data_IF_243895581967
#
_entry.id   IF_243895581967
#
_cell.length_a   1.000
_cell.length_b   1.000
_cell.length_c   1.000
_cell.angle_alpha   90.00
_cell.angle_beta   90.00
_cell.angle_gamma   90.00
#
_symmetry.space_group_name_H-M   'P 1'
#
loop_
_entity.id
_entity.type
_entity.pdbx_description
1 polymer ?
#
# COMPACT_ATOMS: atom_id res chain seq x y z
N UNK A 1 4.87 -24.47 -17.31
CA UNK A 1 4.43 -23.24 -17.48
C UNK A 1 3.16 -22.91 -16.79
N UNK A 2 2.13 -23.18 -17.87
CA UNK A 2 0.62 -23.18 -17.53
C UNK A 2 0.04 -23.37 -16.06
N UNK A 3 0.61 -24.42 -15.47
CA UNK A 3 0.65 -24.92 -14.02
C UNK A 3 0.82 -23.69 -12.92
N UNK A 4 1.99 -23.42 -13.33
CA UNK A 4 2.52 -22.34 -12.53
C UNK A 4 1.70 -20.98 -12.40
N UNK A 5 1.22 -20.37 -13.98
CA UNK A 5 0.18 -19.23 -14.47
C UNK A 5 -1.22 -19.65 -13.02
N UNK A 6 -1.47 -21.09 -13.44
CA UNK A 6 -2.59 -21.17 -12.94
C UNK A 6 -2.59 -20.54 -11.34
N UNK A 7 -1.20 -21.43 -10.61
CA UNK A 7 -1.08 -20.69 -9.22
C UNK A 7 -1.18 -19.50 -8.95
N UNK A 8 0.15 -19.17 -9.59
CA UNK A 8 0.38 -17.62 -9.46
C UNK A 8 -0.62 -16.79 -9.92
N UNK A 9 -1.98 -17.02 -10.64
CA UNK A 9 -3.02 -16.01 -11.33
C UNK A 9 -3.67 -15.94 -9.88
N UNK A 10 -4.50 -17.63 -9.39
CA UNK A 10 -4.99 -17.63 -8.25
C UNK A 10 -4.57 -16.68 -6.92
N UNK A 11 -3.36 -16.68 -6.39
CA UNK A 11 -2.56 -16.25 -5.54
C UNK A 11 -2.46 -14.63 -5.82
N UNK A 12 -2.46 -14.43 -7.04
CA UNK A 12 -2.68 -12.87 -7.17
C UNK A 12 -4.22 -12.10 -7.34
N UNK A 13 -4.80 -13.24 -7.62
CA UNK A 13 -6.37 -12.86 -7.59
C UNK A 13 -6.73 -12.84 -6.28
N UNK A 14 -6.46 -13.95 -5.51
CA UNK A 14 -6.44 -13.44 -3.85
C UNK A 14 -6.14 -12.55 -2.85
N UNK A 15 -5.36 -11.06 -3.22
CA UNK A 15 -4.57 -10.76 -2.64
C UNK A 15 -5.22 -9.54 -1.85
N UNK A 16 -5.80 -8.59 -2.72
CA UNK A 16 -7.12 -7.88 -1.59
C UNK A 16 -8.14 -7.22 -3.41
N UNK A 17 -9.43 -6.08 -3.06
CA UNK A 17 -9.59 -5.55 -4.17
C UNK A 17 -9.13 -5.07 -5.02
N UNK A 18 -7.77 -4.10 -4.93
CA UNK A 18 -6.99 -3.18 -5.65
C UNK A 18 -5.51 -3.70 -6.12
N UNK A 19 -5.21 -5.10 -5.36
CA UNK A 19 -4.19 -5.38 -6.18
C UNK A 19 -4.44 -6.54 -7.22
N UNK A 20 -5.60 -7.24 -7.04
CA UNK A 20 -5.80 -7.98 -7.92
C UNK A 20 -6.56 -7.65 -9.30
N UNK A 21 -7.51 -6.35 -9.03
CA UNK A 21 -7.75 -5.80 -10.50
C UNK A 21 -6.81 -5.40 -11.21
N UNK A 22 -5.64 -4.60 -10.53
CA UNK A 22 -4.77 -3.93 -11.12
C UNK A 22 -3.74 -4.98 -11.67
N UNK A 23 -3.69 -6.53 -11.30
CA UNK A 23 -2.93 -7.03 -12.02
C UNK A 23 -3.85 -8.09 -13.01
N UNK A 24 -5.45 -8.51 -12.93
CA UNK A 24 -6.09 -8.85 -14.33
C UNK A 24 -5.91 -7.59 -15.17
N UNK A 25 -6.05 -6.65 -15.13
CA UNK A 25 -5.53 -5.69 -16.42
C UNK A 25 -4.29 -5.81 -16.99
N UNK A 26 -3.28 -5.94 -16.24
CA UNK A 26 -1.44 -5.40 -16.58
C UNK A 26 -1.77 -6.92 -17.12
N UNK A 27 -2.25 -8.11 -16.77
CA UNK A 27 -1.48 -9.28 -17.63
C UNK A 27 -2.65 -9.30 -18.85
N UNK A 28 -3.91 -8.75 -18.59
CA UNK A 28 -5.07 -9.25 -19.73
C UNK A 28 -4.08 -8.17 -20.72
N UNK A 29 -4.30 -6.87 -20.62
CA UNK A 29 -3.50 -6.64 -22.05
C UNK A 29 -2.01 -6.72 -22.11
N UNK A 30 -0.96 -7.06 -21.46
CA UNK A 30 -0.14 -7.70 -21.94
C UNK A 30 0.09 -8.81 -22.69
N UNK A 31 -1.06 -10.04 -22.18
CA UNK A 31 -1.56 -10.83 -22.98
C UNK A 31 -1.99 -10.47 -24.68
N UNK A 32 -2.70 -9.18 -24.41
CA UNK A 32 -3.24 -9.18 -25.77
C UNK A 32 -2.33 -8.42 -26.45
N UNK A 33 -1.47 -7.70 -26.25
CA UNK A 33 -0.66 -6.79 -26.93
C UNK A 33 0.48 -7.74 -27.37
N UNK A 34 0.79 -8.24 -26.48
CA UNK A 34 2.42 -9.03 -26.71
C UNK A 34 2.00 -10.43 -27.30
N UNK A 35 1.37 -10.67 -28.16
CA UNK A 35 0.29 -11.89 -28.90
C UNK A 35 1.77 -12.32 -29.52
N UNK A 36 2.20 -13.72 -29.50
CA UNK A 36 2.96 -14.08 -30.26
C UNK A 36 2.53 -14.35 -31.91
N UNK A 37 3.27 -14.36 -33.15
CA UNK A 37 2.69 -14.48 -34.64
C UNK A 37 2.83 -15.85 -34.34
N UNK A 38 2.48 -17.27 -34.51
CA UNK A 38 2.46 -18.33 -35.33
C UNK A 38 2.11 -19.60 -33.91
N UNK A 39 2.09 -19.49 -32.89
CA UNK A 39 1.68 -19.99 -32.13
C UNK A 39 0.51 -20.34 -31.23
N UNK A 40 -0.34 -20.98 -31.06
CA UNK A 40 -1.60 -20.43 -30.10
C UNK A 40 -1.09 -21.45 -29.00
N UNK A 41 0.35 -22.18 -28.45
CA UNK A 41 0.71 -23.04 -27.19
C UNK A 41 1.11 -21.86 -26.38
N UNK A 42 1.96 -21.02 -26.99
CA UNK A 42 2.65 -19.80 -26.60
C UNK A 42 2.22 -18.88 -25.72
N UNK A 43 0.66 -18.96 -26.22
CA UNK A 43 -0.48 -18.02 -25.54
C UNK A 43 -1.41 -18.54 -24.68
N UNK A 44 -1.54 -19.74 -24.57
CA UNK A 44 -2.70 -20.40 -23.98
C UNK A 44 -2.12 -20.15 -22.15
N UNK A 45 -1.18 -20.25 -21.80
CA UNK A 45 -0.32 -20.19 -20.30
C UNK A 45 -1.11 -18.88 -20.42
N UNK A 46 -0.71 -17.79 -20.95
CA UNK A 46 -0.78 -16.21 -20.77
C UNK A 46 -2.16 -16.12 -19.97
N UNK A 47 -3.15 -16.53 -21.00
CA UNK A 47 -4.96 -16.65 -21.02
C UNK A 47 -4.87 -17.54 -19.37
N UNK A 48 -4.41 -18.51 -18.97
CA UNK A 48 -4.74 -19.65 -18.29
C UNK A 48 -4.87 -18.77 -17.20
N UNK A 49 -3.48 -18.01 -16.61
CA UNK A 49 -3.33 -16.92 -15.75
C UNK A 49 -4.38 -15.54 -15.59
N UNK A 50 -4.77 -14.80 -16.95
CA UNK A 50 -5.66 -14.04 -16.55
C UNK A 50 -7.16 -15.00 -16.02
N UNK A 51 -7.57 -15.72 -16.39
CA UNK A 51 -8.87 -16.48 -16.19
C UNK A 51 -8.18 -16.80 -14.58
N UNK A 52 -7.40 -17.29 -14.39
CA UNK A 52 -7.05 -17.79 -12.73
C UNK A 52 -6.67 -16.48 -11.92
N UNK A 53 -6.21 -15.53 -12.35
CA UNK A 53 -6.31 -14.17 -11.80
C UNK A 53 -8.23 -13.97 -11.87
N UNK A 54 -9.07 -13.85 -12.43
CA UNK A 54 -10.21 -13.76 -12.34
C UNK A 54 -10.78 -14.32 -11.36
N UNK A 55 -10.89 -15.98 -11.42
CA UNK A 55 -11.16 -16.56 -10.21
C UNK A 55 -11.15 -16.87 -8.89
N UNK A 56 -9.75 -16.09 -8.63
CA UNK A 56 -9.21 -16.02 -7.14
C UNK A 56 -9.79 -14.63 -6.83
N UNK A 57 -9.95 -13.09 -7.88
CA UNK A 57 -10.51 -12.30 -7.49
C UNK A 57 -12.23 -12.13 -7.08
N UNK A 58 -12.72 -13.19 -8.17
CA UNK A 58 -14.04 -13.50 -7.77
C UNK A 58 -14.33 -14.24 -6.23
N UNK A 59 -13.32 -15.09 -5.89
CA UNK A 59 -13.81 -15.59 -5.38
C UNK A 59 -13.45 -15.62 -3.78
N UNK A 60 -12.49 -14.29 -3.70
CA UNK A 60 -11.94 -13.51 -2.43
C UNK A 60 -12.78 -12.12 -1.80
N UNK A 61 -13.69 -12.22 -2.96
CA UNK A 61 -15.18 -10.99 -3.22
C UNK A 61 -16.28 -11.91 -2.75
N UNK A 62 -16.01 -13.35 -2.90
CA UNK A 62 -17.53 -13.84 -2.55
C UNK A 62 -16.97 -14.29 -0.59
N UNK A 63 -15.70 -14.44 -0.31
CA UNK A 63 -15.45 -14.69 0.82
C UNK A 63 -15.30 -13.53 1.75
N UNK A 64 -15.01 -12.06 1.20
CA UNK A 64 -14.88 -10.71 2.22
C UNK A 64 -16.70 -10.69 2.18
N UNK A 65 -17.21 -10.41 1.09
CA UNK A 65 -18.76 -9.86 1.08
C UNK A 65 -19.56 -10.41 2.64
N UNK A 66 -19.35 -11.36 3.59
CA UNK A 66 -19.98 -11.32 4.72
C UNK A 66 -18.74 -11.27 6.35
N UNK A 67 -18.19 -10.39 5.94
CA UNK A 67 -16.78 -10.17 6.87
C UNK A 67 -17.52 -9.78 8.40
N UNK A 68 -16.75 -9.84 9.69
CA UNK A 68 -17.20 -9.04 10.28
C UNK A 68 -16.63 -7.60 10.14
N UNK A 69 -15.60 -6.88 9.50
CA UNK A 69 -14.89 -5.66 9.05
C UNK A 69 -16.09 -4.80 7.82
N UNK A 70 -16.67 -5.80 7.13
CA UNK A 70 -18.17 -5.19 5.50
C UNK A 70 -18.90 -5.31 6.67
N UNK A 71 -19.20 -5.49 7.85
CA UNK A 71 -20.31 -5.17 8.84
C UNK A 71 -20.36 -3.79 9.62
N UNK A 72 -18.95 -4.24 10.10
CA UNK A 72 -18.26 -2.90 11.12
C UNK A 72 -18.29 -1.96 10.68
N UNK A 73 -17.59 -1.52 9.24
CA UNK A 73 -17.19 -0.34 8.62
C UNK A 73 -18.19 -0.62 7.75
N UNK A 74 -19.03 -0.47 6.90
CA UNK A 74 -19.77 -0.31 5.83
C UNK A 74 -20.92 0.72 6.47
N UNK A 75 -20.61 1.22 6.89
CA UNK A 75 -21.80 2.36 7.98
C UNK A 75 -21.77 3.10 6.89
N UNK A 76 -23.45 3.23 6.15
CA UNK A 76 -24.45 4.00 6.11
C UNK A 76 -23.92 5.54 4.80
N UNK A 77 -22.62 5.74 4.44
CA UNK A 77 -22.79 6.64 3.71
C UNK A 77 -23.32 5.99 2.24
N UNK A 78 -23.74 7.43 1.28
CA UNK A 78 -24.55 7.02 0.43
C UNK A 78 -23.25 7.02 -0.91
N UNK A 79 -23.68 6.09 -2.34
CA UNK A 79 -22.21 6.12 -2.66
C UNK A 79 -21.68 7.52 -3.70
N UNK A 80 -22.35 8.44 -3.64
CA UNK A 80 -22.06 9.61 -4.03
C UNK A 80 -20.81 10.05 -3.03
N UNK A 81 -20.68 10.07 -1.73
CA UNK A 81 -20.18 10.27 -0.55
C UNK A 81 -19.13 9.77 -0.56
N UNK A 82 -18.95 8.34 -0.84
CA UNK A 82 -17.73 7.24 -0.90
C UNK A 82 -17.03 7.63 -2.00
N UNK A 83 -17.36 7.92 -3.40
CA UNK A 83 -16.90 8.08 -4.25
C UNK A 83 -16.35 9.58 -4.19
N UNK A 84 -16.86 10.22 -3.40
CA UNK A 84 -16.40 11.72 -3.20
C UNK A 84 -15.03 11.64 -2.36
N UNK A 85 -14.87 10.56 -1.51
CA UNK A 85 -14.19 10.25 -0.73
C UNK A 85 -12.68 9.45 -1.61
N UNK A 86 -13.31 8.67 -2.46
CA UNK A 86 -12.23 8.12 -3.26
C UNK A 86 -11.29 9.17 -4.07
N UNK A 87 -12.20 9.69 -4.95
CA UNK A 87 -11.52 10.99 -5.42
C UNK A 87 -10.82 12.15 -4.76
N UNK A 88 -11.52 12.67 -3.69
CA UNK A 88 -10.14 13.03 -2.47
C UNK A 88 -9.25 12.30 -2.17
N UNK A 89 -9.10 11.26 -1.75
CA UNK A 89 -8.08 10.59 -1.64
C UNK A 89 -6.87 10.14 -2.71
N UNK A 90 -7.53 10.12 -3.40
CA UNK A 90 -7.02 10.11 -4.85
C UNK A 90 -6.03 11.31 -5.38
N UNK A 91 -6.52 12.41 -5.23
CA UNK A 91 -5.90 13.45 -5.63
C UNK A 91 -4.68 13.84 -4.64
N UNK A 92 -5.15 13.16 -3.15
CA UNK A 92 -4.50 13.62 -1.84
C UNK A 92 -3.01 12.57 -2.20
N UNK A 93 -3.29 11.23 -2.64
CA UNK A 93 -2.08 10.26 -2.39
C UNK A 93 -1.25 10.11 -3.71
N UNK A 94 -2.12 10.20 -5.13
CA UNK A 94 -1.74 9.69 -6.48
C UNK A 94 -1.91 11.26 -7.53
N UNK A 95 -2.28 12.15 -6.97
CA UNK A 95 -2.58 13.22 -7.94
C UNK A 95 -1.64 14.13 -8.91
N UNK A 96 -0.19 13.88 -7.87
CA UNK A 96 1.00 14.81 -8.40
C UNK A 96 1.13 13.19 -9.61
N UNK A 97 1.27 11.88 -9.74
CA UNK A 97 1.76 11.66 -10.58
C UNK A 97 0.57 11.36 -11.59
N UNK A 98 -0.54 11.26 -11.43
CA UNK A 98 -1.23 11.61 -12.42
C UNK A 98 -1.33 12.73 -13.37
N UNK A 99 -1.06 14.40 -12.75
CA UNK A 99 -0.82 15.36 -13.20
C UNK A 99 0.60 15.44 -14.17
N UNK A 100 1.60 14.70 -13.93
CA UNK A 100 3.25 14.59 -14.17
C UNK A 100 2.69 13.60 -15.65
N UNK A 101 1.70 11.83 -15.18
CA UNK A 101 1.46 11.30 -16.48
C UNK A 101 1.06 12.39 -17.43
N UNK A 102 -0.07 12.74 -17.04
CA UNK A 102 -0.86 13.86 -18.26
C UNK A 102 -0.33 14.54 -18.68
N UNK A 103 0.44 15.43 -18.38
CA UNK A 103 1.72 16.45 -18.80
C UNK A 103 2.43 15.58 -19.66
N UNK A 104 3.13 14.91 -19.94
CA UNK A 104 4.09 13.62 -20.46
C UNK A 104 3.15 12.94 -21.22
N UNK A 105 2.25 12.70 -20.84
CA UNK A 105 1.49 11.83 -22.18
C UNK A 105 1.19 12.80 -23.41
N UNK A 106 0.54 13.42 -22.95
CA UNK A 106 -0.07 14.72 -23.81
C UNK A 106 1.43 15.03 -25.05
N UNK A 107 2.65 14.89 -24.42
CA UNK A 107 3.63 15.87 -25.21
C UNK A 107 3.92 14.09 -26.39
N UNK A 108 4.01 13.48 -25.58
CA UNK A 108 4.16 11.87 -26.41
C UNK A 108 3.31 11.21 -27.24
N UNK A 109 2.06 12.05 -26.77
CA UNK A 109 0.92 11.26 -27.95
C UNK A 109 0.89 12.71 -29.05
N UNK A 110 1.55 14.01 -28.94
CA UNK A 110 1.11 15.22 -29.59
C UNK A 110 2.66 15.02 -30.73
N UNK A 111 3.73 13.70 -30.14
CA UNK A 111 4.57 13.73 -31.03
C UNK A 111 4.93 12.31 -32.24
N UNK A 112 3.42 11.73 -31.56
CA UNK A 112 3.03 10.31 -31.83
C UNK A 112 1.73 9.77 -32.42
N UNK A 113 1.41 10.63 -33.86
CA UNK A 113 0.18 10.72 -34.29
C UNK A 113 -0.59 9.65 -34.45
N UNK A 114 0.09 9.21 -35.09
CA UNK A 114 0.08 7.75 -35.48
C UNK A 114 0.01 6.83 -34.99
N UNK A 115 0.09 6.98 -33.33
CA UNK A 115 0.14 5.88 -32.26
C UNK A 115 -0.96 4.61 -32.15
N UNK A 116 -2.07 5.48 -31.85
CA UNK A 116 -2.72 4.57 -32.21
C UNK A 116 -3.42 4.04 -33.22
N UNK A 117 -3.60 4.03 -34.51
CA UNK A 117 -3.30 3.53 -35.84
C UNK A 117 -2.14 2.42 -35.63
N UNK A 118 -0.98 2.76 -35.26
CA UNK A 118 0.11 1.70 -35.32
C UNK A 118 0.11 0.28 -34.16
N UNK A 119 -0.49 0.71 -32.82
CA UNK A 119 -0.68 -0.28 -32.06
C UNK A 119 -2.26 -1.46 -32.50
N UNK A 120 -2.98 -0.96 -33.16
CA UNK A 120 -4.45 -1.84 -33.67
C UNK A 120 -3.72 -2.58 -35.50
N UNK A 121 -2.70 -1.78 -35.95
CA UNK A 121 -1.79 -2.67 -37.29
C UNK A 121 -1.36 -4.00 -36.64
N UNK A 122 -1.57 -4.79 -37.73
CA UNK A 122 -0.30 -5.84 -37.72
C UNK A 122 1.21 -5.38 -38.06
N UNK A 123 1.40 -5.21 -37.21
CA UNK A 123 3.02 -4.52 -37.62
C UNK A 123 3.80 -4.34 -36.09
N UNK A 124 4.96 -4.83 -36.03
CA UNK A 124 5.78 -4.55 -35.50
C UNK A 124 5.95 -2.68 -34.47
N UNK A 125 5.71 -2.92 -33.18
CA UNK A 125 5.31 -1.68 -32.88
C UNK A 125 7.29 -1.16 -32.43
N UNK A 126 7.53 0.15 -32.88
CA UNK A 126 9.02 0.60 -32.27
C UNK A 126 9.14 0.49 -31.25
N UNK A 127 10.56 0.61 -30.41
CA UNK A 127 10.57 0.57 -29.03
C UNK A 127 10.20 1.50 -28.10
N UNK A 128 9.74 3.07 -28.83
CA UNK A 128 8.89 3.87 -28.29
C UNK A 128 7.84 4.09 -28.43
N UNK A 129 7.04 3.32 -29.31
CA UNK A 129 5.64 2.99 -29.21
C UNK A 129 5.47 2.26 -28.38
N UNK A 130 6.30 1.37 -28.26
CA UNK A 130 6.14 0.07 -27.04
C UNK A 130 6.53 0.65 -25.54
N UNK A 131 7.06 1.21 -25.71
CA UNK A 131 7.09 2.37 -24.59
C UNK A 131 5.65 3.31 -23.78
N UNK A 132 5.09 3.75 -24.99
CA UNK A 132 4.01 4.31 -24.93
C UNK A 132 3.18 3.66 -24.67
N UNK A 133 2.58 2.45 -25.16
CA UNK A 133 1.99 1.23 -24.71
C UNK A 133 2.18 0.61 -23.59
N UNK A 134 3.22 0.47 -23.70
CA UNK A 134 3.71 0.10 -21.87
C UNK A 134 2.74 1.17 -20.80
N UNK A 135 3.16 2.21 -21.03
CA UNK A 135 2.86 3.18 -20.16
C UNK A 135 1.30 3.62 -20.35
N UNK A 136 0.39 3.22 -20.66
CA UNK A 136 -1.20 3.32 -20.70
C UNK A 136 -1.58 2.15 -20.35
N UNK A 137 -0.82 1.39 -20.48
CA UNK A 137 -1.48 -0.19 -20.15
C UNK A 137 -1.38 -0.12 -18.20
N UNK A 138 -0.46 0.10 -17.75
CA UNK A 138 0.07 0.64 -16.43
C UNK A 138 -1.01 1.75 -15.82
N UNK A 139 -1.27 2.74 -16.90
CA UNK A 139 -2.13 3.60 -16.00
C UNK A 139 -3.30 3.28 -15.94
N UNK A 140 -4.15 2.99 -17.06
CA UNK A 140 -5.01 2.24 -16.84
C UNK A 140 -5.97 0.99 -16.01
N UNK A 141 -4.59 0.52 -15.83
CA UNK A 141 -4.50 -0.52 -15.06
C UNK A 141 -4.63 -0.25 -13.45
N UNK A 142 -3.57 0.96 -12.89
CA UNK A 142 -3.91 1.57 -12.15
C UNK A 142 -5.33 2.69 -11.60
N UNK A 143 -6.07 2.75 -12.75
CA UNK A 143 -7.30 3.66 -12.84
C UNK A 143 -8.45 2.05 -12.01
N UNK A 144 -8.19 1.57 -12.58
CA UNK A 144 -8.69 0.49 -12.30
C UNK A 144 -8.69 -0.39 -10.97
N UNK A 145 -7.43 -0.05 -10.40
CA UNK A 145 -7.38 -0.48 -9.06
C UNK A 145 -7.86 0.85 -7.79
N UNK A 146 -7.68 2.13 -8.36
CA UNK A 146 -8.56 3.22 -7.91
C UNK A 146 -10.12 2.44 -8.16
N UNK A 147 -10.73 2.29 -9.04
CA UNK A 147 -11.92 2.09 -9.49
C UNK A 147 -12.88 0.93 -8.48
N UNK A 148 -11.60 -0.09 -8.39
CA UNK A 148 -11.92 -1.22 -7.26
C UNK A 148 -11.86 -0.54 -5.72
N UNK A 149 -11.64 0.32 -4.94
CA UNK A 149 -11.63 1.10 -3.98
C UNK A 149 -13.07 1.17 -4.15
N UNK A 150 -13.96 1.31 -5.08
CA UNK A 150 -15.38 1.15 -4.41
C UNK A 150 -15.98 0.19 -3.32
N UNK A 151 -15.53 -0.96 -3.79
CA UNK A 151 -15.74 -2.62 -2.79
C UNK A 151 -15.24 -2.47 -1.43
N UNK A 152 -14.30 -1.47 -1.30
CA UNK A 152 -13.97 -1.71 -0.22
C UNK A 152 -14.49 -0.82 0.86
N UNK A 153 -15.04 -1.56 2.12
CA UNK A 153 -15.64 -0.95 3.16
C UNK A 153 -15.10 0.37 3.81
N UNK A 154 -13.61 0.29 3.62
CA UNK A 154 -12.51 1.43 4.66
C UNK A 154 -11.69 2.21 3.30
N UNK A 155 -10.88 3.21 3.19
CA UNK A 155 -10.25 3.80 2.54
C UNK A 155 -9.39 4.23 3.12
N UNK A 156 -8.25 3.03 3.23
CA UNK A 156 -6.84 3.91 3.80
C UNK A 156 -5.64 4.04 2.58
N UNK A 157 -5.08 5.22 3.52
CA UNK A 157 -4.23 5.80 2.23
C UNK A 157 -3.48 4.23 1.49
N UNK A 158 -2.91 3.18 2.17
CA UNK A 158 -1.77 1.85 1.84
C UNK A 158 -2.83 1.49 0.74
N UNK A 159 -4.10 1.64 0.53
CA UNK A 159 -4.86 1.29 -0.75
C UNK A 159 -4.41 1.79 -2.01
N UNK A 160 -3.54 2.99 -2.15
CA UNK A 160 -3.11 3.66 -3.28
C UNK A 160 -1.51 3.30 -3.50
N UNK A 161 -0.89 1.96 -2.38
CA UNK A 161 0.14 2.14 -2.76
C UNK A 161 0.59 0.98 -3.82
N UNK A 162 -0.08 0.20 -4.51
CA UNK A 162 -0.39 -0.32 -5.54
C UNK A 162 -0.17 0.02 -6.30
N UNK A 163 -1.93 0.89 -6.77
CA UNK A 163 -2.05 2.09 -7.95
C UNK A 163 -1.17 2.95 -7.92
N UNK A 164 -0.08 3.51 -7.00
CA UNK A 164 1.14 4.63 -7.13
C UNK A 164 2.13 3.68 -7.71
N UNK A 165 2.73 2.65 -7.43
CA UNK A 165 3.63 1.54 -8.30
C UNK A 165 3.51 1.82 -9.60
N UNK A 166 1.77 1.52 -10.00
CA UNK A 166 1.65 1.44 -11.59
C UNK A 166 1.62 3.00 -11.90
N UNK A 167 1.40 3.62 -11.57
CA UNK A 167 1.43 5.00 -11.53
C UNK A 167 2.90 5.25 -12.07
N UNK A 168 4.10 4.82 -11.03
CA UNK A 168 4.99 5.16 -10.95
C UNK A 168 6.05 4.54 -12.43
N UNK A 169 5.42 3.17 -12.30
CA UNK A 169 5.75 2.24 -13.54
C UNK A 169 5.33 3.09 -14.68
N UNK A 170 4.07 3.47 -15.15
CA UNK A 170 3.09 4.78 -16.34
C UNK A 170 4.55 5.67 -16.88
N UNK A 171 4.52 6.46 -15.77
CA UNK A 171 5.36 7.55 -15.61
C UNK A 171 6.66 6.90 -16.61
N UNK A 172 7.87 6.49 -15.70
CA UNK A 172 8.75 5.88 -16.48
C UNK A 172 8.88 5.15 -17.64
N UNK A 173 7.81 4.62 -18.09
CA UNK A 173 7.88 3.97 -19.42
C UNK A 173 7.21 5.39 -20.71
N UNK A 174 6.44 6.46 -19.99
CA UNK A 174 6.33 7.55 -20.62
C UNK A 174 7.53 8.20 -20.76
N UNK A 175 8.29 8.43 -20.11
CA UNK A 175 9.57 9.27 -20.14
C UNK A 175 10.38 8.18 -21.00
N UNK A 176 10.44 7.37 -21.25
CA UNK A 176 11.16 6.39 -21.82
C UNK A 176 10.95 6.75 -23.04
N UNK A 177 9.45 6.89 -23.89
CA UNK A 177 9.01 7.05 -24.58
C UNK A 177 9.27 8.54 -25.32
N UNK A 178 9.13 9.51 -24.07
CA UNK A 178 9.64 11.22 -24.50
C UNK A 178 11.21 11.09 -25.13
N UNK A 179 12.17 10.53 -24.19
CA UNK A 179 13.17 10.51 -24.68
C UNK A 179 13.63 9.49 -25.85
N UNK A 180 13.21 8.54 -26.66
CA UNK A 180 12.93 8.30 -27.41
C UNK A 180 12.47 9.32 -28.64
N UNK A 181 11.44 9.60 -28.78
CA UNK A 181 11.18 10.71 -29.35
C UNK A 181 12.43 12.48 -29.18
N UNK A 182 12.67 12.36 -28.09
CA UNK A 182 13.66 13.72 -28.78
C UNK A 182 15.27 13.11 -28.29
N UNK A 183 15.74 12.56 -29.64
CA UNK A 183 16.92 11.87 -29.00
C UNK A 183 17.89 12.94 -29.24
N UNK A 184 18.76 12.84 -28.63
CA UNK A 184 19.81 13.62 -28.42
C UNK A 184 19.78 15.48 -27.92
N UNK A 185 18.90 15.32 -27.07
CA UNK A 185 18.92 16.62 -26.08
C UNK A 185 19.69 16.49 -24.87
N UNK A 186 21.10 16.78 -24.75
CA UNK A 186 21.83 17.04 -23.27
C UNK A 186 21.15 17.62 -22.12
N UNK A 187 20.26 18.47 -22.46
CA UNK A 187 18.90 19.05 -21.41
C UNK A 187 18.06 18.04 -20.74
N UNK A 188 17.47 17.09 -21.59
CA UNK A 188 16.83 16.15 -21.22
C UNK A 188 17.50 15.32 -20.23
N UNK A 189 18.41 14.26 -20.34
CA UNK A 189 19.75 13.42 -19.74
C UNK A 189 20.01 14.40 -18.27
N UNK A 190 20.33 15.73 -18.51
CA UNK A 190 20.45 16.61 -17.14
C UNK A 190 19.65 16.83 -16.59
N UNK A 191 18.03 17.29 -16.87
CA UNK A 191 16.81 17.31 -16.28
C UNK A 191 16.32 15.95 -14.98
N UNK A 192 16.62 15.05 -15.99
CA UNK A 192 16.00 14.01 -15.57
C UNK A 192 16.79 13.56 -14.65
N UNK A 193 18.56 13.25 -14.79
CA UNK A 193 19.56 13.15 -13.91
C UNK A 193 19.04 14.44 -12.39
N UNK A 194 19.27 15.31 -12.80
CA UNK A 194 18.77 16.28 -11.36
C UNK A 194 17.31 15.76 -10.57
N UNK A 195 16.41 15.52 -11.15
CA UNK A 195 15.19 15.31 -11.02
C UNK A 195 15.27 13.85 -10.21
N UNK A 196 16.00 13.04 -10.80
CA UNK A 196 15.85 11.64 -10.11
C UNK A 196 17.28 11.53 -8.57
N UNK A 197 18.10 12.66 -8.94
CA UNK A 197 19.14 12.86 -7.63
C UNK A 197 18.49 13.69 -6.71
N UNK A 198 17.39 14.65 -6.83
CA UNK A 198 16.68 14.99 -5.99
C UNK A 198 15.37 14.16 -5.34
N UNK A 199 14.45 13.55 -6.41
CA UNK A 199 13.66 12.55 -5.66
C UNK A 199 14.51 11.31 -4.63
N UNK A 200 15.52 11.31 -5.01
CA UNK A 200 16.78 9.88 -4.17
C UNK A 200 16.90 11.10 -2.93
N UNK A 201 17.38 12.15 -3.04
CA UNK A 201 17.45 12.84 -2.09
C UNK A 201 16.60 13.59 -1.00
N UNK A 202 15.79 13.55 -1.18
CA UNK A 202 14.26 13.51 -0.68
C UNK A 202 13.15 12.00 0.19
N UNK A 203 13.58 11.31 -0.60
CA UNK A 203 13.11 9.68 -0.01
C UNK A 203 14.17 9.32 1.07
N UNK A 204 15.64 9.40 0.94
CA UNK A 204 16.46 8.81 2.17
C UNK A 204 15.91 9.77 3.49
N UNK A 205 15.90 10.88 3.66
CA UNK A 205 15.28 11.58 4.89
C UNK A 205 13.85 11.16 5.26
N UNK A 206 12.96 11.37 4.45
CA UNK A 206 11.59 10.62 4.53
C UNK A 206 11.62 9.37 5.24
N UNK A 207 12.14 8.62 4.04
CA UNK A 207 12.16 6.96 4.65
C UNK A 207 12.46 6.43 6.31
N UNK A 208 13.45 7.45 6.79
CA UNK A 208 14.35 7.63 8.21
C UNK A 208 13.42 8.35 9.30
N UNK A 209 12.78 9.65 9.09
CA UNK A 209 11.71 9.98 9.68
C UNK A 209 10.28 8.63 9.93
N UNK A 210 9.95 8.32 8.92
CA UNK A 210 9.06 7.29 9.10
C UNK A 210 9.25 6.06 9.86
N UNK A 211 10.68 5.43 9.81
CA UNK A 211 11.36 4.25 9.93
C UNK A 211 11.17 4.53 11.38
N UNK A 212 11.70 5.86 12.46
CA UNK A 212 11.71 5.63 13.71
C UNK A 212 10.28 5.51 14.09
N UNK A 213 8.97 6.20 13.80
CA UNK A 213 7.68 5.70 14.44
C UNK A 213 7.21 4.24 14.57
N UNK A 214 7.77 3.40 13.64
CA UNK A 214 7.30 2.13 12.93
C UNK A 214 8.44 1.11 14.01
N UNK A 215 9.46 1.52 15.15
CA UNK A 215 10.18 1.09 15.63
C UNK A 215 9.50 0.29 16.83
N UNK A 216 8.97 1.33 17.64
CA UNK A 216 8.00 0.62 18.81
C UNK A 216 6.86 -0.84 18.65
N UNK A 217 6.71 -0.97 17.34
CA UNK A 217 5.68 -1.59 16.49
C UNK A 217 6.41 -3.13 16.83
N UNK A 218 7.95 -3.02 16.20
CA UNK A 218 8.74 -4.42 16.26
C UNK A 218 8.84 -5.16 17.71
N UNK A 219 9.28 -3.71 19.03
CA UNK A 219 9.35 -4.58 20.30
C UNK A 219 7.96 -4.89 20.41
N UNK A 220 6.26 -4.52 20.13
CA UNK A 220 4.89 -5.39 20.37
C UNK A 220 5.18 -6.66 19.33
N UNK A 221 5.47 -6.65 18.86
CA UNK A 221 5.08 -7.92 18.02
C UNK A 221 6.67 -8.86 18.27
N UNK A 222 7.59 -8.43 19.11
CA UNK A 222 8.56 -9.45 19.46
C UNK A 222 7.37 -10.30 20.96
N UNK A 223 7.18 -9.35 21.69
CA UNK A 223 6.26 -9.62 23.08
C UNK A 223 5.48 -10.51 22.48
N UNK A 224 4.60 -10.36 21.51
CA UNK A 224 3.91 -11.04 21.19
C UNK A 224 3.95 -12.64 21.03
N UNK A 225 5.12 -12.67 19.86
CA UNK A 225 5.59 -13.87 20.03
C UNK A 225 6.47 -14.57 20.75
N UNK A 226 7.01 -13.82 22.06
CA UNK A 226 7.60 -14.38 22.93
C UNK A 226 6.34 -14.67 23.92
N UNK A 227 5.61 -13.95 24.13
CA UNK A 227 4.39 -14.58 25.06
C UNK A 227 3.70 -15.87 24.36
N UNK A 228 2.97 -15.52 23.19
CA UNK A 228 2.56 -16.99 22.53
C UNK A 228 3.20 -17.65 22.78
N UNK A 229 4.63 -18.10 21.99
CA UNK A 229 5.73 -18.62 22.03
C UNK A 229 5.55 -19.83 23.40
N UNK A 230 5.69 -18.51 24.43
CA UNK A 230 6.11 -19.37 25.87
C UNK A 230 5.18 -20.09 26.16
N UNK A 231 3.37 -19.23 25.75
CA UNK A 231 2.61 -20.03 26.34
C UNK A 231 2.06 -21.46 25.45
N UNK A 232 2.24 -21.20 24.24
CA UNK A 232 2.44 -22.63 23.71
C UNK A 232 3.08 -23.92 24.61
N UNK A 233 4.45 -23.72 24.49
CA UNK A 233 5.18 -24.31 25.48
C UNK A 233 4.99 -24.96 27.35
N UNK A 234 4.00 -24.31 27.17
CA UNK A 234 3.53 -24.13 28.71
C UNK A 234 1.97 -24.91 28.67
N UNK A 235 1.15 -25.17 27.90
CA UNK A 235 -0.06 -25.30 27.23
C UNK A 235 -0.92 -24.75 27.54
N UNK A 236 -1.06 -23.60 27.55
CA UNK A 236 -1.42 -22.35 28.23
C UNK A 236 -2.91 -22.12 26.74
N UNK A 237 -3.68 -22.59 26.99
CA UNK A 237 -4.86 -21.95 26.23
C UNK A 237 -5.05 -20.52 26.11
N UNK A 238 -5.48 -19.55 26.66
CA UNK A 238 -5.73 -18.21 26.57
C UNK A 238 -4.08 -17.24 26.98
N UNK A 239 -3.95 -16.45 25.80
CA UNK A 239 -2.77 -15.59 25.94
C UNK A 239 -3.44 -14.44 26.13
N UNK A 240 -2.89 -13.35 26.83
CA UNK A 240 -2.79 -11.81 27.08
C UNK A 240 -1.57 -11.29 26.26
N UNK A 241 -2.18 -10.19 25.15
CA UNK A 241 -1.07 -9.36 24.93
C UNK A 241 -1.39 -8.14 24.38
N UNK A 242 -0.17 -6.87 24.68
CA UNK A 242 -0.72 -5.42 24.61
C UNK A 242 -1.07 -5.33 23.10
N UNK A 243 -2.18 -4.07 23.10
CA UNK A 243 -2.26 -3.34 22.26
C UNK A 243 -0.97 -2.64 20.97
N UNK A 244 -1.30 -2.67 19.96
CA UNK A 244 -0.22 -1.48 19.23
C UNK A 244 -0.73 -0.14 19.59
N UNK A 245 0.02 0.56 19.74
CA UNK A 245 0.78 2.06 19.50
C UNK A 245 -0.16 3.00 18.93
N UNK A 246 -1.34 3.54 19.37
CA UNK A 246 -1.91 4.80 17.81
C UNK A 246 -0.55 5.68 17.72
N UNK A 247 -0.93 5.81 16.26
CA UNK A 247 0.59 6.50 15.46
C UNK A 247 -0.48 7.57 14.51
N UNK A 248 -0.03 8.56 14.65
CA UNK A 248 -0.11 9.60 13.36
C UNK A 248 0.71 9.28 12.17
N UNK A 249 1.54 9.08 12.24
CA UNK A 249 2.19 8.75 10.98
C UNK A 249 1.38 7.76 9.61
N UNK A 250 0.97 8.59 8.42
CA UNK A 250 0.34 7.75 7.50
C UNK A 250 1.52 7.30 7.47
N UNK A 251 2.76 6.74 7.02
CA UNK A 251 3.25 5.62 6.55
C UNK A 251 3.36 4.67 7.40
N UNK A 252 2.95 4.37 8.60
CA UNK A 252 2.83 3.07 9.77
C UNK A 252 1.58 2.25 9.08
N UNK A 253 1.67 1.48 8.71
CA UNK A 253 1.06 0.02 8.31
C UNK A 253 0.06 0.07 9.26
N UNK A 254 -0.49 0.29 10.22
CA UNK A 254 -0.75 0.30 11.64
C UNK A 254 -1.75 1.52 11.91
N UNK A 255 -1.48 2.51 11.20
CA UNK A 255 -2.62 3.67 11.45
C UNK A 255 -3.85 3.37 11.61
N UNK A 256 -4.68 3.79 12.20
CA UNK A 256 -6.16 3.22 12.10
C UNK A 256 -6.86 1.77 12.01
N UNK A 257 -5.61 1.28 12.06
CA UNK A 257 -6.34 -0.76 12.06
C UNK A 257 -5.57 -1.22 13.40
N UNK A 258 -6.25 -1.65 14.16
CA UNK A 258 -6.26 -2.55 15.13
C UNK A 258 -5.73 -3.58 15.06
N UNK A 259 -4.02 -4.04 15.14
CA UNK A 259 -3.79 -5.78 14.95
C UNK A 259 -4.39 -6.66 15.52
N UNK A 260 -4.58 -6.12 17.57
CA UNK A 260 -5.14 -7.34 17.78
C UNK A 260 -6.57 -6.49 18.79
N UNK A 261 -7.67 -6.54 18.22
CA UNK A 261 -8.57 -6.57 18.80
C UNK A 261 -9.44 -6.97 20.13
N UNK A 262 -10.03 -6.10 20.64
CA UNK A 262 -11.22 -6.41 21.98
C UNK A 262 -12.64 -6.98 20.99
N UNK A 263 -13.43 -7.67 21.71
CA UNK A 263 -14.62 -7.84 21.48
C UNK A 263 -14.76 -9.41 20.99
N UNK A 264 -15.38 -10.24 20.07
CA UNK A 264 -15.78 -10.91 20.07
C UNK A 264 -14.03 -12.18 19.15
N UNK A 265 -13.46 -12.58 20.16
CA UNK A 265 -12.03 -13.40 20.06
C UNK A 265 -12.46 -14.12 19.00
N UNK A 266 -13.40 -14.55 18.48
CA UNK A 266 -13.34 -16.17 17.37
C UNK A 266 -13.77 -15.68 16.31
N UNK A 267 -14.60 -14.14 15.91
CA UNK A 267 -14.65 -13.45 14.82
C UNK A 267 -14.05 -12.61 14.49
N UNK A 268 -13.26 -12.10 15.16
CA UNK A 268 -12.13 -11.17 14.93
C UNK A 268 -11.30 -12.02 14.18
N UNK A 269 -10.70 -11.69 12.82
CA UNK A 269 -9.52 -12.60 12.08
C UNK A 269 -8.14 -12.44 12.34
N UNK A 270 -7.47 -10.91 12.85
CA UNK A 270 -6.39 -11.20 13.37
C UNK A 270 -6.07 -11.88 15.07
N UNK A 271 -6.88 -11.93 15.33
CA UNK A 271 -7.06 -12.92 16.80
C UNK A 271 -7.11 -14.09 16.95
N UNK A 272 -8.19 -14.87 15.49
CA UNK A 272 -8.20 -15.60 15.07
C UNK A 272 -7.35 -16.71 14.50
N UNK A 273 -6.09 -15.73 13.57
CA UNK A 273 -5.07 -16.04 12.60
C UNK A 273 -4.08 -16.32 13.89
N UNK A 274 -3.57 -15.42 14.49
CA UNK A 274 -2.50 -15.42 15.47
C UNK A 274 -2.63 -16.51 16.54
N UNK A 275 -3.94 -17.04 16.91
CA UNK A 275 -4.27 -17.70 18.35
C UNK A 275 -3.56 -19.24 17.22
N UNK A 276 -4.71 -19.56 16.24
CA UNK A 276 -4.18 -20.49 15.11
C UNK A 276 -2.86 -20.78 15.20
N UNK A 277 -2.10 -19.78 13.97
CA UNK A 277 -0.66 -19.50 13.95
C UNK A 277 0.37 -19.60 15.04
N UNK A 278 0.56 -19.46 15.91
CA UNK A 278 0.84 -19.81 17.55
C UNK A 278 0.03 -21.46 18.40
N UNK A 279 -0.29 -22.10 17.60
CA UNK A 279 -1.23 -23.23 18.63
C UNK A 279 -1.86 -22.87 20.12
N UNK A 280 -2.45 -21.55 20.17
CA UNK A 280 -3.03 -21.42 21.32
C UNK A 280 -4.47 -21.49 20.89
N UNK A 281 -5.62 -21.52 21.94
CA UNK A 281 -6.71 -21.40 22.07
C UNK A 281 -8.02 -20.03 21.89
N UNK A 282 -7.00 -18.98 22.50
CA UNK A 282 -7.27 -17.98 22.26
C UNK A 282 -6.35 -16.66 22.49
N UNK A 283 -6.34 -15.53 21.47
CA UNK A 283 -5.64 -14.65 21.88
C UNK A 283 -6.59 -13.22 22.31
N UNK A 284 -5.67 -12.39 23.85
CA UNK A 284 -7.05 -11.51 24.33
C UNK A 284 -6.02 -10.40 24.38
N UNK A 285 -6.61 -9.00 24.20
CA UNK A 285 -6.17 -8.08 24.01
C UNK A 285 -5.92 -7.21 25.86
N UNK A 286 -4.52 -7.49 26.13
CA UNK A 286 -4.68 -6.48 27.65
C UNK A 286 -3.31 -5.84 27.57
N UNK A 287 -3.51 -4.64 27.63
CA UNK A 287 -2.74 -3.43 27.80
C UNK A 287 -1.67 -3.19 28.92
N UNK A 288 -2.13 -4.02 29.65
CA UNK A 288 -1.58 -3.69 31.28
C UNK A 288 -0.15 -4.64 30.97
N UNK A 289 -0.09 -5.57 29.72
CA UNK A 289 1.65 -6.55 29.94
C UNK A 289 2.33 -5.45 29.32
N UNK A 290 3.52 -5.22 29.83
CA UNK A 290 4.75 -4.53 29.83
C UNK A 290 5.43 -4.99 28.14
N UNK A 291 5.42 -4.21 27.32
CA UNK A 291 5.97 -4.20 26.03
C UNK A 291 8.08 -4.77 26.39
N UNK A 292 8.01 -5.91 25.64
CA UNK A 292 9.75 -5.82 25.89
C UNK A 292 9.93 -5.57 24.43
N UNK A 293 11.80 -5.21 24.81
CA UNK A 293 12.28 -4.27 23.97
C UNK A 293 13.26 -5.71 22.90
N UNK A 294 12.97 -5.54 21.74
CA UNK A 294 13.58 -6.22 21.00
C UNK A 294 14.68 -6.68 20.53
N UNK A 295 15.38 -7.52 20.68
CA UNK A 295 17.40 -7.39 20.95
C UNK A 295 17.64 -7.61 19.26
N UNK A 296 16.56 -6.95 18.51
CA UNK A 296 17.17 -6.83 16.65
C UNK A 296 17.96 -5.00 16.61
N UNK A 297 19.02 -5.29 16.19
CA UNK A 297 19.80 -4.01 15.95
C UNK A 297 19.83 -3.70 14.66
N UNK A 298 19.38 -2.43 14.15
CA UNK A 298 19.34 -2.21 12.88
C UNK A 298 20.75 -2.49 11.93
N UNK A 299 20.51 -3.03 10.94
CA UNK A 299 21.37 -3.22 9.86
C UNK A 299 22.33 -1.66 9.82
N UNK A 300 23.66 -2.28 10.07
CA UNK A 300 25.14 -1.37 10.30
C UNK A 300 24.85 -0.44 8.67
N UNK A 301 24.52 -0.73 8.18
CA UNK A 301 24.59 0.25 6.47
C UNK A 301 23.51 0.73 6.89
N UNK A 302 22.33 0.72 7.28
CA UNK A 302 21.05 1.75 7.30
C UNK A 302 21.91 2.65 8.99
N UNK A 303 22.09 2.51 10.03
CA UNK A 303 23.02 2.91 10.84
C UNK A 303 23.74 3.75 10.45
N UNK A 304 24.58 3.65 9.59
CA UNK A 304 25.86 4.29 9.07
C UNK A 304 25.41 5.40 7.96
N UNK A 305 23.98 5.44 6.80
CA UNK A 305 23.50 6.27 6.52
C UNK A 305 22.11 7.37 7.03
N UNK A 306 21.90 6.82 8.32
CA UNK A 306 21.07 7.40 9.46
C UNK A 306 21.90 8.17 9.98
N UNK A 307 23.46 8.02 10.04
CA UNK A 307 24.39 9.04 11.26
C UNK A 307 24.56 9.95 10.52
N UNK A 308 24.99 9.49 8.62
CA UNK A 308 25.50 10.33 7.88
C UNK A 308 24.38 11.72 7.29
N UNK A 309 23.18 10.97 7.52
CA UNK A 309 22.13 11.88 7.23
C UNK A 309 21.52 12.81 7.68
N UNK A 310 21.59 12.34 9.39
CA UNK A 310 21.98 13.25 10.53
C UNK A 310 22.94 14.57 10.58
N UNK A 311 24.24 14.27 10.27
CA UNK A 311 25.18 14.78 10.74
C UNK A 311 25.16 15.62 9.67
N UNK A 312 24.72 15.33 8.95
CA UNK A 312 24.93 16.31 7.33
C UNK A 312 23.43 17.32 6.89
N UNK A 313 22.34 16.51 7.36
CA UNK A 313 21.11 17.20 7.25
C UNK A 313 20.21 17.76 8.23
N UNK A 314 20.55 17.17 9.91
CA UNK A 314 19.70 17.42 10.82
C UNK A 314 20.44 19.07 11.25
N UNK A 315 21.26 19.23 10.60
CA UNK A 315 21.61 20.73 10.88
C UNK A 315 20.86 21.53 9.95
N UNK A 316 20.54 20.96 8.85
CA UNK A 316 19.85 22.38 7.52
C UNK A 316 18.11 22.14 8.44
N UNK A 317 18.11 23.84 9.21
CA UNK A 317 17.00 23.68 9.47
C UNK A 317 15.90 24.84 8.87
N UNK A 318 16.67 24.95 7.56
CA UNK A 318 15.85 25.06 6.69
C UNK A 318 14.59 24.06 5.88
N UNK A 319 15.04 22.60 6.10
CA UNK A 319 13.89 21.63 6.19
C UNK A 319 12.92 21.85 7.07
N UNK A 320 13.27 22.13 8.10
CA UNK A 320 11.79 22.80 9.03
C UNK A 320 10.83 23.32 8.89
N UNK A 321 11.69 24.52 8.12
CA UNK A 321 10.98 25.57 7.05
C UNK A 321 10.36 25.73 5.84
N UNK A 322 10.51 24.89 5.34
CA UNK A 322 9.60 24.37 3.78
C UNK A 322 8.38 23.75 4.42
N UNK A 323 7.58 24.73 4.09
CA UNK A 323 5.86 23.82 4.53
C UNK A 323 6.03 22.79 3.03
N UNK A 324 5.91 21.82 3.66
CA UNK A 324 6.09 20.37 3.32
C UNK A 324 4.67 20.05 3.51
N UNK A 325 3.66 20.33 2.39
CA UNK A 325 2.19 19.89 2.72
C UNK A 325 1.68 19.93 4.08
N UNK A 326 1.70 20.55 5.48
CA UNK A 326 0.95 20.09 6.59
C UNK A 326 -0.10 19.61 6.29
N UNK A 327 -0.47 18.20 5.86
CA UNK A 327 -1.63 17.23 6.56
C UNK A 327 -1.92 17.57 7.60
N UNK A 328 -1.91 19.24 8.30
CA UNK A 328 -2.83 20.01 8.79
C UNK A 328 -4.01 19.71 8.35
N UNK A 329 -4.68 18.50 7.91
CA UNK A 329 -6.17 18.42 8.37
C UNK A 329 -5.87 17.70 9.67
N UNK A 330 -6.35 18.59 11.18
CA UNK A 330 -6.61 18.14 12.04
C UNK A 330 -8.15 16.89 11.67
N UNK A 331 -7.79 15.78 11.43
CA UNK A 331 -8.71 15.02 11.61
C UNK A 331 -9.80 15.45 12.84
N UNK A 332 -10.91 15.60 12.28
CA UNK A 332 -11.80 16.05 13.78
C UNK A 332 -11.92 14.43 14.39
N UNK A 333 -11.36 15.13 15.99
CA UNK A 333 -11.65 13.40 16.46
C UNK A 333 -12.90 13.29 16.80
N UNK A 334 -13.19 12.40 16.76
CA UNK A 334 -14.23 11.62 17.49
C UNK A 334 -14.06 11.97 19.07
N UNK A 335 -15.02 13.40 19.64
CA UNK A 335 -14.88 14.33 20.82
C UNK A 335 -15.31 12.65 21.78
N UNK A 336 -14.63 12.95 22.60
CA UNK A 336 -15.02 11.75 23.78
C UNK A 336 -15.38 12.86 24.56
N UNK A 337 -16.26 13.04 24.95
CA UNK A 337 -17.52 13.62 26.19
C UNK A 337 -17.89 12.27 26.92
N UNK A 338 -17.10 12.17 28.28
CA UNK A 338 -16.99 13.48 29.21
C UNK A 338 -15.92 13.18 30.21
N UNK A 339 -14.84 14.09 30.70
CA UNK A 339 -14.63 15.05 32.26
C UNK A 339 -14.55 13.82 32.92
N UNK A 340 -13.09 13.39 33.61
CA UNK A 340 -13.05 13.78 34.45
C UNK A 340 -11.44 14.90 35.21
N UNK A 341 -11.48 15.57 35.29
CA UNK A 341 -9.82 16.27 35.82
C UNK A 341 -9.53 16.04 37.02
N UNK A 342 -8.71 15.02 36.51
CA UNK A 342 -7.54 15.11 37.91
C UNK A 342 -6.40 13.68 37.14
N UNK A 343 -5.54 14.25 36.42
CA UNK A 343 -4.17 13.44 36.15
C UNK A 343 -2.94 14.06 36.66
N UNK A 344 -2.47 13.76 37.45
CA UNK A 344 -0.78 13.59 38.08
C UNK A 344 0.14 13.53 37.01
N UNK A 345 1.45 13.87 36.83
CA UNK A 345 2.29 13.33 36.14
C UNK A 345 2.94 11.77 35.51
N UNK A 346 2.74 11.17 34.44
CA UNK A 346 2.45 10.06 33.97
C UNK A 346 4.32 9.24 34.00
N UNK A 347 4.93 9.41 35.07
CA UNK A 347 5.75 8.08 34.51
C UNK A 347 5.11 6.83 34.00
N UNK A 348 5.86 6.14 33.07
CA UNK A 348 5.61 5.13 31.97
C UNK A 348 4.46 5.14 31.16
N UNK A 349 4.88 5.05 30.13
CA UNK A 349 4.30 4.90 28.90
C UNK A 349 3.01 3.71 28.71
N UNK A 350 2.13 3.41 29.65
CA UNK A 350 1.17 3.01 29.02
C UNK A 350 0.08 3.27 27.83
N UNK A 351 -0.45 2.28 27.07
CA UNK A 351 -0.62 2.45 25.63
C UNK A 351 -2.71 2.66 26.30
N UNK A 352 -3.02 3.41 26.04
CA UNK A 352 -4.20 4.31 26.28
C UNK A 352 -5.37 4.05 24.65
N UNK A 353 -5.34 2.61 24.61
CA UNK A 353 -6.13 1.78 23.42
C UNK A 353 -7.95 2.36 23.75
N UNK A 354 -8.58 2.97 24.96
CA UNK A 354 -9.48 3.09 25.47
C UNK A 354 -10.88 3.29 24.24
N UNK A 355 -10.33 4.01 23.14
CA UNK A 355 -11.08 4.94 22.07
C UNK A 355 -11.48 4.15 20.66
N UNK A 356 -10.91 2.73 20.93
CA UNK A 356 -11.75 1.74 20.15
C UNK A 356 -12.90 1.05 20.13
N UNK A 357 -13.76 0.98 19.38
CA UNK A 357 -15.26 0.63 19.94
C UNK A 357 -15.43 -0.77 20.05
N UNK A 358 -15.55 -0.72 21.67
CA UNK A 358 -15.80 -1.97 22.25
C UNK A 358 -17.06 -2.45 21.75
N UNK A 359 -18.03 -1.60 21.32
CA UNK A 359 -19.34 -1.67 21.00
C UNK A 359 -19.48 -2.43 19.50
N UNK A 360 -18.55 -2.62 18.65
CA UNK A 360 -18.64 -3.40 17.57
C UNK A 360 -17.80 -4.72 17.42
N UNK A 361 -18.62 -5.81 16.91
CA UNK A 361 -18.41 -7.18 17.81
C UNK A 361 -16.75 -7.71 16.90
#
# INVERSE_FOLDING_TARGET
>A
MTWAMLILGILAGMSNEVGSSTAILVVAYFTFFARPEGAFNDFWWKIVGVVANLIGFLTMLALSSNSSESQTYGVKDGLVYHLKNIFGMTLTNSGVLLLLILIVSLIVLFNQPDFFRGVFEKRPLTPTEMATLSGFIFLISALAGIAATVISPVLFPRLWFAVNILLIVSLLNLLAAYQGVHKDSFFNYTILTLLTTALLFLAIPSYQLHLKDIKPFYNVFYTHQKLATTAHQRGQKIVRVPGIPVTDDLYNPYKETPYVMPGNLKKQWSNTWMAHFWGVEEIRLDNEVPVQVSPQKNLAPIGSIQNWSQTRFGQIHFLKKLPLPNVTAQPNFVQSIKNDPARKPVDEPQLDNRDLPADKP
#
